data_IF_318180917796
#
_entry.id   IF_318180917796
#
_cell.length_a   1.000
_cell.length_b   1.000
_cell.length_c   1.000
_cell.angle_alpha   90.00
_cell.angle_beta   90.00
_cell.angle_gamma   90.00
#
_symmetry.space_group_name_H-M   'P 1'
#
loop_
_entity.id
_entity.type
_entity.pdbx_description
1 polymer ?
#
# COMPACT_ATOMS: atom_id res chain seq x y z
N UNK A 1 15.76 10.16 -16.40
CA UNK A 1 16.34 9.63 -15.06
C UNK A 1 17.15 10.52 -14.41
N UNK A 2 18.66 10.81 -15.09
CA UNK A 2 19.06 11.73 -14.05
C UNK A 2 18.35 13.43 -13.78
N UNK A 3 17.28 13.50 -14.79
CA UNK A 3 16.96 14.95 -13.80
C UNK A 3 15.93 15.12 -12.46
N UNK A 4 15.82 13.83 -12.19
CA UNK A 4 14.81 13.29 -11.16
C UNK A 4 16.11 12.64 -10.22
N UNK A 5 17.28 13.15 -10.01
CA UNK A 5 18.27 12.48 -9.48
C UNK A 5 18.43 10.82 -9.22
N UNK A 6 18.09 10.03 -9.72
CA UNK A 6 18.47 8.63 -9.77
C UNK A 6 19.83 8.71 -10.66
N UNK A 7 20.90 7.97 -9.20
CA UNK A 7 21.99 7.90 -10.14
C UNK A 7 22.49 6.12 -9.97
N UNK A 8 21.59 5.01 -9.51
CA UNK A 8 21.41 3.89 -9.54
C UNK A 8 19.96 3.06 -9.75
N UNK A 9 20.28 2.14 -10.77
CA UNK A 9 19.21 1.10 -10.76
C UNK A 9 20.25 -0.44 -10.61
N UNK A 10 19.59 -1.15 -9.93
CA UNK A 10 20.38 -2.01 -9.61
C UNK A 10 19.69 -3.21 -8.97
N UNK A 11 20.25 -4.37 -9.71
CA UNK A 11 19.25 -6.46 -9.54
C UNK A 11 19.62 -6.39 -8.23
N UNK A 12 19.24 -6.47 -7.13
CA UNK A 12 19.24 -7.14 -6.10
C UNK A 12 18.61 -8.48 -5.72
N UNK A 13 17.93 -9.12 -7.20
CA UNK A 13 17.40 -10.41 -7.38
C UNK A 13 18.64 -11.96 -6.21
N UNK A 14 19.73 -11.67 -6.66
CA UNK A 14 21.16 -12.45 -6.25
C UNK A 14 21.44 -12.43 -4.62
N UNK A 15 20.70 -11.27 -4.18
CA UNK A 15 21.10 -11.40 -2.51
C UNK A 15 20.61 -12.37 -1.74
N UNK A 16 18.84 -12.99 -2.53
CA UNK A 16 18.18 -13.87 -2.08
C UNK A 16 18.32 -15.57 -2.89
N UNK A 17 17.89 -16.09 -2.38
CA UNK A 17 18.03 -17.82 -3.14
C UNK A 17 16.65 -18.42 -3.89
N UNK A 18 15.31 -17.50 -3.61
CA UNK A 18 14.43 -17.93 -4.19
C UNK A 18 14.23 -17.07 -5.84
N UNK A 19 15.21 -15.70 -5.85
CA UNK A 19 15.15 -15.91 -7.56
C UNK A 19 14.26 -15.24 -8.45
N UNK A 20 13.18 -14.93 -7.18
CA UNK A 20 12.22 -13.74 -7.95
C UNK A 20 12.67 -12.49 -8.28
N UNK A 21 12.66 -12.05 -9.34
CA UNK A 21 12.99 -10.46 -9.99
C UNK A 21 13.12 -8.98 -8.77
N UNK A 22 13.73 -8.94 -8.43
CA UNK A 22 13.70 -7.61 -7.47
C UNK A 22 14.82 -6.30 -7.83
N UNK A 23 14.91 -4.74 -7.72
CA UNK A 23 15.47 -3.97 -8.62
C UNK A 23 15.31 -2.55 -6.74
N UNK A 24 16.41 -2.45 -7.41
CA UNK A 24 16.81 -0.59 -6.69
C UNK A 24 17.04 0.37 -7.44
N UNK A 25 16.30 1.32 -6.63
CA UNK A 25 16.36 2.53 -7.79
C UNK A 25 17.00 3.56 -7.12
N UNK A 26 18.13 4.21 -6.74
CA UNK A 26 18.42 5.32 -5.41
C UNK A 26 18.74 6.68 -6.30
N UNK A 27 18.19 7.35 -5.35
CA UNK A 27 18.25 8.96 -5.61
C UNK A 27 18.66 9.25 -4.42
N UNK A 28 19.78 9.42 -4.12
CA UNK A 28 20.71 9.79 -2.90
C UNK A 28 20.78 11.26 -2.15
N UNK A 29 19.87 12.14 -2.74
CA UNK A 29 19.51 13.33 -2.57
C UNK A 29 17.88 13.33 -2.20
N UNK A 30 17.02 12.67 -2.40
CA UNK A 30 15.34 12.11 -1.98
C UNK A 30 15.33 12.99 -1.05
N UNK A 31 13.99 13.51 -0.71
CA UNK A 31 13.86 14.28 0.39
C UNK A 31 13.11 13.19 1.92
N UNK A 32 12.35 12.12 1.10
CA UNK A 32 11.60 11.18 2.09
C UNK A 32 12.11 9.83 2.12
N UNK A 33 12.19 9.12 0.98
CA UNK A 33 13.03 7.88 1.02
C UNK A 33 14.14 7.51 -0.25
N UNK A 34 15.66 7.14 0.36
CA UNK A 34 16.58 7.80 -0.91
C UNK A 34 16.22 6.56 -1.61
N UNK A 35 16.19 5.00 -1.19
CA UNK A 35 16.05 3.50 -2.08
C UNK A 35 14.73 3.17 -2.74
N UNK A 36 14.34 3.45 -4.01
CA UNK A 36 12.33 2.68 -4.12
C UNK A 36 13.02 1.05 -4.67
N UNK A 37 12.08 0.57 -4.51
CA UNK A 37 12.16 -0.91 -5.19
C UNK A 37 11.14 -1.01 -6.14
N UNK A 38 11.68 -2.51 -6.72
CA UNK A 38 10.89 -2.78 -7.88
C UNK A 38 11.02 -4.26 -7.75
N UNK A 39 9.75 -5.04 -7.78
CA UNK A 39 9.24 -6.17 -7.97
C UNK A 39 8.47 -6.58 -9.24
N UNK A 40 8.57 -7.78 -9.68
CA UNK A 40 7.86 -8.41 -10.86
C UNK A 40 8.14 -9.67 -11.36
N UNK A 41 7.52 -10.06 -12.02
CA UNK A 41 7.79 -11.45 -12.74
C UNK A 41 8.73 -11.98 -13.47
N UNK A 42 9.58 -10.89 -14.27
CA UNK A 42 10.36 -10.29 -15.27
C UNK A 42 11.34 -9.20 -14.21
N UNK A 43 12.56 -9.14 -15.09
CA UNK A 43 13.64 -7.85 -14.25
C UNK A 43 13.02 -7.02 -15.25
N UNK A 44 12.55 -6.64 -16.27
CA UNK A 44 12.15 -5.82 -17.11
C UNK A 44 10.73 -5.18 -16.58
N UNK A 45 9.80 -5.86 -15.93
CA UNK A 45 9.08 -5.38 -14.91
C UNK A 45 9.36 -4.79 -13.50
N UNK A 46 10.04 -5.82 -12.62
CA UNK A 46 10.57 -5.15 -11.20
C UNK A 46 11.38 -4.08 -12.03
N UNK A 47 12.36 -4.20 -12.84
CA UNK A 47 12.88 -2.40 -13.24
C UNK A 47 11.92 -1.10 -13.28
N UNK A 48 10.83 -1.77 -14.00
CA UNK A 48 10.05 -0.63 -14.25
C UNK A 48 8.55 -0.07 -13.33
N UNK A 49 8.76 -0.98 -12.58
CA UNK A 49 8.23 -0.80 -10.73
C UNK A 49 8.82 -0.38 -9.99
N UNK A 50 10.37 -0.43 -9.91
CA UNK A 50 10.73 0.59 -9.42
C UNK A 50 11.28 1.95 -9.63
N UNK A 51 11.57 1.86 -10.79
CA UNK A 51 11.91 3.29 -11.57
C UNK A 51 10.51 4.52 -11.00
N UNK A 52 9.34 3.73 -11.40
CA UNK A 52 7.83 4.09 -11.22
C UNK A 52 7.83 4.86 -9.77
N UNK A 53 8.16 3.95 -9.17
CA UNK A 53 7.59 4.47 -7.76
C UNK A 53 8.91 5.49 -7.50
N UNK A 54 9.84 5.69 -7.98
CA UNK A 54 11.09 6.66 -7.67
C UNK A 54 10.64 7.94 -8.09
N UNK A 55 9.94 7.69 -9.53
CA UNK A 55 9.24 8.94 -10.08
C UNK A 55 8.09 9.51 -8.98
N UNK A 56 7.39 8.20 -8.66
CA UNK A 56 6.14 9.07 -7.69
C UNK A 56 6.42 9.92 -6.55
N UNK A 57 7.43 9.08 -6.29
CA UNK A 57 8.22 10.07 -4.65
C UNK A 57 8.89 10.90 -5.15
N UNK A 58 9.24 11.21 -6.35
CA UNK A 58 10.13 12.49 -6.45
C UNK A 58 8.52 13.50 -7.01
N UNK A 59 8.00 12.84 -7.27
CA UNK A 59 6.69 14.08 -7.74
C UNK A 59 5.80 14.50 -6.07
N UNK A 60 5.69 13.95 -5.56
CA UNK A 60 5.26 13.91 -4.15
C UNK A 60 6.01 14.52 -3.07
N UNK A 61 7.38 14.85 -3.59
CA UNK A 61 8.21 15.77 -2.94
C UNK A 61 8.59 17.06 -3.44
N UNK A 62 8.28 17.14 -5.05
CA UNK A 62 9.06 18.79 -5.41
C UNK A 62 7.74 19.60 -6.10
N UNK A 63 6.53 18.94 -6.57
CA UNK A 63 5.64 19.23 -7.20
C UNK A 63 3.98 19.10 -6.84
N UNK A 64 3.84 19.17 -5.75
CA UNK A 64 2.52 18.99 -5.11
C UNK A 64 1.52 20.47 -5.28
N UNK A 65 0.78 20.66 -6.07
CA UNK A 65 0.28 22.23 -6.35
C UNK A 65 0.22 22.91 -5.24
N UNK A 66 0.17 23.79 -5.44
CA UNK A 66 -0.25 25.13 -4.57
C UNK A 66 -1.45 25.15 -4.49
N UNK A 67 -1.88 25.05 -2.90
CA UNK A 67 -3.41 25.01 -2.72
C UNK A 67 -3.50 26.65 -1.74
N UNK A 68 -5.03 26.44 -0.96
CA UNK A 68 -6.14 27.53 -0.46
C UNK A 68 -5.34 27.39 0.69
N UNK A 69 -4.76 28.19 1.59
CA UNK A 69 -5.04 27.87 3.09
C UNK A 69 -5.80 28.35 3.84
N UNK A 70 -6.51 27.31 4.53
CA UNK A 70 -8.01 27.35 5.49
C UNK A 70 -7.72 27.06 6.86
N UNK A 71 -8.76 27.63 7.52
CA UNK A 71 -8.64 27.45 8.69
C UNK A 71 -9.14 25.57 8.78
N UNK A 72 -9.24 24.90 9.81
CA UNK A 72 -10.25 23.63 9.52
C UNK A 72 -11.76 24.13 10.04
N UNK A 73 -12.02 25.24 10.77
CA UNK A 73 -13.45 25.70 10.34
C UNK A 73 -14.28 25.86 9.60
N UNK A 74 -13.10 26.88 8.69
CA UNK A 74 -13.67 27.09 6.78
C UNK A 74 -13.43 25.91 6.74
N UNK A 75 -12.53 24.79 6.22
CA UNK A 75 -12.66 23.70 5.66
C UNK A 75 -13.62 22.81 5.93
N UNK A 76 -14.47 22.65 7.11
CA UNK A 76 -15.72 21.49 7.51
C UNK A 76 -16.64 22.47 6.42
N UNK A 77 -16.78 23.91 7.42
CA UNK A 77 -18.07 24.52 6.46
C UNK A 77 -18.08 24.53 4.87
N UNK A 78 -17.26 24.34 4.12
CA UNK A 78 -17.01 24.52 2.85
C UNK A 78 -17.43 22.82 2.14
N UNK A 79 -18.26 22.99 1.36
CA UNK A 79 -18.58 21.43 1.00
C UNK A 79 -17.66 20.87 0.20
N UNK A 80 -16.78 21.99 -0.40
CA UNK A 80 -16.11 21.57 -1.56
C UNK A 80 -14.81 20.89 -0.81
N UNK A 81 -14.30 20.57 0.11
CA UNK A 81 -13.48 20.39 0.92
C UNK A 81 -13.52 18.88 1.14
N UNK A 82 -12.71 18.40 1.29
CA UNK A 82 -13.04 16.79 1.67
C UNK A 82 -13.07 16.93 3.45
N UNK A 83 -14.03 16.46 3.83
CA UNK A 83 -14.37 16.49 5.08
C UNK A 83 -13.08 15.63 6.23
N UNK A 84 -12.40 16.85 7.21
CA UNK A 84 -11.44 16.82 8.07
C UNK A 84 -11.36 15.60 8.64
N UNK A 85 -12.31 15.01 9.31
CA UNK A 85 -12.93 13.83 10.00
C UNK A 85 -12.39 12.68 9.71
N UNK A 86 -13.03 12.68 8.32
CA UNK A 86 -12.68 11.81 7.35
C UNK A 86 -11.42 10.97 6.42
N UNK A 87 -10.37 11.78 7.11
CA UNK A 87 -8.84 12.35 6.92
C UNK A 87 -8.11 11.39 7.92
N UNK A 88 -6.93 11.30 7.53
CA UNK A 88 -5.40 10.92 8.17
C UNK A 88 -4.94 11.63 9.42
N UNK A 89 -6.02 12.20 10.30
CA UNK A 89 -5.35 13.14 11.38
C UNK A 89 -4.22 12.50 12.27
N UNK A 90 -3.10 12.87 12.37
CA UNK A 90 -1.79 12.69 13.25
C UNK A 90 -2.20 12.47 14.63
N UNK A 91 -1.37 11.57 15.23
CA UNK A 91 -2.04 11.62 16.53
C UNK A 91 -1.52 12.44 17.50
N UNK A 92 -0.59 13.65 17.28
CA UNK A 92 0.18 14.51 17.62
C UNK A 92 -0.36 15.71 17.30
N UNK A 93 -1.27 15.93 16.17
CA UNK A 93 -2.02 17.04 15.67
C UNK A 93 -3.34 17.45 16.86
N UNK A 94 -2.58 18.73 17.39
CA UNK A 94 -3.67 19.36 18.36
C UNK A 94 -4.78 20.38 17.19
N UNK A 95 -5.94 19.69 16.92
CA UNK A 95 -7.00 19.91 16.09
C UNK A 95 -7.61 20.92 17.19
N UNK A 96 -7.62 22.16 16.30
CA UNK A 96 -8.57 23.60 17.05
C UNK A 96 -9.12 23.96 15.85
N UNK A 97 -9.90 24.89 15.64
CA UNK A 97 -10.71 25.54 14.77
C UNK A 97 -10.16 26.50 14.05
N UNK A 98 -9.26 27.33 14.44
CA UNK A 98 -8.25 27.78 13.76
C UNK A 98 -6.93 27.10 13.47
N UNK A 99 -6.84 25.93 13.49
CA UNK A 99 -5.26 25.42 13.25
C UNK A 99 -5.67 25.34 11.70
N UNK A 100 -4.80 25.22 10.83
CA UNK A 100 -4.68 25.96 9.59
C UNK A 100 -4.34 25.04 8.90
N UNK A 101 -4.20 24.49 7.54
CA UNK A 101 -3.70 23.36 6.45
C UNK A 101 -3.95 24.36 4.66
N UNK A 102 -3.45 23.75 4.26
CA UNK A 102 -3.38 24.14 2.61
C UNK A 102 -3.86 23.10 2.41
N UNK A 103 -5.03 23.83 1.24
CA UNK A 103 -5.91 22.83 0.62
C UNK A 103 -6.04 22.38 -0.64
N UNK A 104 -5.27 21.58 -1.44
CA UNK A 104 -5.07 21.52 -2.70
C UNK A 104 -6.71 20.81 -3.51
N UNK A 105 -6.04 21.64 -4.73
CA UNK A 105 -7.40 21.15 -5.94
C UNK A 105 -7.74 19.74 -6.46
N UNK A 106 -8.50 18.98 -6.31
CA UNK A 106 -8.33 17.65 -7.01
C UNK A 106 -9.68 17.35 -7.94
N UNK A 107 -9.83 16.64 -8.68
CA UNK A 107 -10.94 16.37 -9.63
C UNK A 107 -11.83 14.89 -8.32
N UNK A 108 -12.69 14.99 -8.14
CA UNK A 108 -13.48 13.95 -7.86
C UNK A 108 -14.31 13.07 -8.67
N UNK A 109 -13.97 12.06 -8.79
CA UNK A 109 -13.59 10.77 -9.71
C UNK A 109 -15.12 10.24 -9.93
N UNK A 110 -15.88 10.06 -8.89
CA UNK A 110 -16.98 9.54 -9.00
C UNK A 110 -17.97 11.19 -9.25
N UNK A 111 -18.12 12.21 -9.10
CA UNK A 111 -18.78 13.25 -9.13
C UNK A 111 -18.59 14.49 -10.63
N UNK A 112 -17.58 14.12 -10.77
CA UNK A 112 -16.68 15.00 -11.72
C UNK A 112 -16.70 15.91 -11.03
N UNK A 113 -16.69 16.47 -9.96
CA UNK A 113 -16.93 17.84 -9.59
C UNK A 113 -15.30 18.20 -9.27
N UNK A 114 -15.10 19.54 -8.76
CA UNK A 114 -13.85 19.88 -8.13
C UNK A 114 -13.80 19.85 -6.82
N UNK A 115 -13.08 19.16 -5.86
CA UNK A 115 -13.23 18.88 -4.10
C UNK A 115 -11.33 19.84 -4.48
N UNK A 116 -11.14 19.67 -2.60
CA UNK A 116 -10.19 20.03 -2.18
C UNK A 116 -9.67 19.09 -1.04
N UNK A 117 -8.46 18.35 -0.59
CA UNK A 117 -7.84 17.95 -0.10
C UNK A 117 -6.44 18.17 0.49
N UNK A 118 -6.27 17.77 1.96
CA UNK A 118 -4.80 18.82 2.44
C UNK A 118 -4.07 18.30 1.90
N UNK A 119 -3.63 19.35 1.46
CA UNK A 119 -1.51 19.13 1.11
C UNK A 119 -0.64 18.24 1.94
N UNK A 120 -1.29 18.78 2.94
CA UNK A 120 -0.17 17.47 4.37
C UNK A 120 -0.82 16.18 3.76
N UNK A 121 -1.50 15.27 3.30
CA UNK A 121 -1.64 14.13 3.09
C UNK A 121 -0.80 13.51 2.28
N UNK A 122 -0.31 14.76 1.25
CA UNK A 122 0.24 14.76 -0.28
C UNK A 122 1.70 14.57 -0.28
N UNK A 123 2.14 15.58 0.32
CA UNK A 123 3.61 16.41 0.51
C UNK A 123 4.25 15.04 1.00
N UNK A 124 5.37 14.52 0.15
CA UNK A 124 6.38 13.72 1.17
C UNK A 124 7.36 14.53 1.67
N UNK A 125 8.08 15.91 0.57
CA UNK A 125 8.91 16.93 1.37
C UNK A 125 9.47 16.91 2.48
N UNK A 126 10.92 17.73 2.43
CA UNK A 126 10.76 18.48 3.85
C UNK A 126 10.05 19.61 4.26
N UNK A 127 9.43 20.15 5.31
CA UNK A 127 8.84 21.29 5.87
C UNK A 127 9.88 22.29 6.50
N UNK A 128 9.35 23.52 6.08
CA UNK A 128 10.64 24.31 6.76
C UNK A 128 10.07 24.68 8.30
N UNK A 129 10.79 24.90 9.21
CA UNK A 129 10.58 24.64 10.47
C UNK A 129 9.65 26.31 10.99
N UNK A 130 9.82 27.11 9.89
CA UNK A 130 8.37 28.48 9.78
C UNK A 130 6.87 27.75 9.44
N UNK A 131 6.61 26.90 9.06
CA UNK A 131 5.38 26.49 8.17
C UNK A 131 5.00 25.44 9.52
N UNK A 132 3.11 25.57 9.58
CA UNK A 132 2.65 24.98 10.46
C UNK A 132 2.61 23.28 10.61
N UNK A 133 2.72 22.78 11.82
CA UNK A 133 2.93 21.63 11.97
C UNK A 133 1.77 20.75 11.31
N UNK A 134 2.19 19.56 10.29
CA UNK A 134 0.91 18.65 9.99
C UNK A 134 0.07 18.63 10.51
N UNK A 135 -1.38 18.36 9.91
CA UNK A 135 -2.88 17.35 10.94
C UNK A 135 -2.74 16.77 10.32
N UNK A 136 -2.36 16.40 9.00
CA UNK A 136 -2.91 15.12 8.56
C UNK A 136 -1.26 14.00 8.06
N UNK A 137 -1.38 12.90 8.13
CA UNK A 137 -0.81 11.96 7.90
C UNK A 137 -0.21 11.76 6.55
N UNK A 138 1.10 12.35 6.35
CA UNK A 138 1.82 12.45 4.75
C UNK A 138 2.60 11.12 5.40
N UNK A 139 1.73 10.23 3.63
CA UNK A 139 2.13 8.88 3.07
C UNK A 139 2.22 8.81 1.76
N UNK A 140 3.04 7.76 0.87
CA UNK A 140 2.41 7.43 -0.33
C UNK A 140 1.54 6.79 -0.69
N UNK A 141 0.45 6.60 0.69
CA UNK A 141 -0.32 6.34 0.40
C UNK A 141 -1.47 6.43 -0.28
N UNK A 142 -1.68 6.13 -1.48
CA UNK A 142 -2.91 6.40 -2.97
C UNK A 142 -2.04 7.53 -3.88
N UNK A 143 -0.60 7.27 -4.10
CA UNK A 143 0.51 7.93 -5.04
C UNK A 143 0.62 7.01 -5.89
N UNK A 144 0.82 7.27 -6.78
CA UNK A 144 1.07 6.34 -7.79
C UNK A 144 0.90 7.08 -9.54
N UNK A 145 2.11 6.21 -10.17
CA UNK A 145 1.82 6.38 -11.82
C UNK A 145 1.68 5.30 -12.47
N UNK A 146 1.61 5.78 -13.57
CA UNK A 146 1.34 4.79 -14.89
C UNK A 146 1.58 5.22 -16.36
N UNK A 147 1.19 4.54 -17.41
CA UNK A 147 1.35 4.93 -18.52
C UNK A 147 0.79 5.65 -19.27
N UNK A 148 -0.69 5.98 -17.95
CA UNK A 148 -1.75 6.19 -18.72
C UNK A 148 -2.63 6.93 -17.50
N UNK A 149 -3.53 7.81 -17.15
CA UNK A 149 -3.93 8.73 -16.21
C UNK A 149 -4.70 7.70 -15.79
N UNK A 150 -5.22 6.86 -16.61
CA UNK A 150 -6.58 6.22 -15.97
C UNK A 150 -5.88 4.51 -15.28
N UNK A 151 -4.37 4.06 -15.92
CA UNK A 151 -3.51 3.53 -15.21
C UNK A 151 -2.81 3.67 -13.45
N UNK A 152 -2.60 4.69 -13.66
CA UNK A 152 -2.00 5.34 -12.71
C UNK A 152 -3.36 5.88 -11.35
N UNK A 153 -4.37 5.81 -11.61
CA UNK A 153 -5.87 6.11 -10.98
C UNK A 153 -6.33 4.59 -10.40
N UNK A 154 -6.29 4.20 -11.08
CA UNK A 154 -6.65 2.06 -10.85
C UNK A 154 -5.70 2.30 -9.70
N UNK A 155 -4.39 2.26 -9.92
CA UNK A 155 -3.57 1.60 -8.86
C UNK A 155 -3.29 2.30 -7.65
N UNK A 156 -3.59 3.98 -7.64
CA UNK A 156 -3.37 4.64 -6.67
C UNK A 156 -4.99 3.93 -5.92
N UNK A 157 -6.22 3.80 -6.44
CA UNK A 157 -7.26 3.38 -5.69
C UNK A 157 -7.35 1.66 -5.42
N UNK A 158 -6.61 1.12 -5.91
CA UNK A 158 -6.08 -0.35 -5.21
C UNK A 158 -5.42 -0.29 -4.33
N UNK A 159 -4.12 0.80 -4.16
CA UNK A 159 -3.50 0.89 -3.23
C UNK A 159 -4.24 1.31 -1.84
N UNK A 160 -4.93 2.50 -1.94
CA UNK A 160 -6.14 2.87 -0.89
C UNK A 160 -6.83 1.68 -0.33
N UNK A 161 -7.59 0.97 -1.28
CA UNK A 161 -8.49 0.19 -0.81
C UNK A 161 -7.60 -1.07 -0.30
N UNK A 162 -6.28 -1.31 -0.54
CA UNK A 162 -5.94 -2.56 -0.11
C UNK A 162 -4.90 -2.12 1.36
N UNK A 163 -5.32 -0.72 1.93
CA UNK A 163 -4.38 -0.23 3.00
C UNK A 163 -5.97 -0.41 3.99
N UNK A 164 -7.02 -0.16 3.76
CA UNK A 164 -8.06 0.04 4.35
C UNK A 164 -8.66 -1.61 4.73
N UNK A 165 -8.84 -2.46 3.80
CA UNK A 165 -9.04 -4.20 3.62
C UNK A 165 -8.18 -4.69 4.57
N UNK A 166 -6.77 -4.43 4.28
CA UNK A 166 -5.65 -4.93 5.23
C UNK A 166 -5.93 -4.87 6.61
N UNK A 167 -5.97 -3.59 6.94
CA UNK A 167 -6.75 -2.59 8.45
C UNK A 167 -7.52 -3.04 9.07
N UNK A 168 -8.58 -3.39 8.52
CA UNK A 168 -9.67 -4.18 9.27
C UNK A 168 -9.76 -5.07 9.74
N UNK A 169 -9.25 -6.24 8.59
CA UNK A 169 -8.84 -7.92 8.72
C UNK A 169 -7.71 -7.86 9.74
N UNK A 170 -6.51 -6.74 9.66
CA UNK A 170 -5.49 -6.81 11.02
C UNK A 170 -5.88 -6.86 12.46
N UNK A 171 -7.01 -5.66 12.08
CA UNK A 171 -8.20 -5.28 13.81
C UNK A 171 -8.72 -6.78 14.04
N UNK A 172 -9.79 -7.25 12.97
CA UNK A 172 -10.30 -8.62 13.53
C UNK A 172 -9.61 -9.38 13.86
N UNK A 173 -8.32 -9.97 13.28
CA UNK A 173 -7.71 -10.83 14.13
C UNK A 173 -7.00 -10.67 15.16
N UNK A 174 -6.31 -9.52 15.62
CA UNK A 174 -6.07 -9.13 17.11
C UNK A 174 -7.32 -9.15 17.72
N UNK A 175 -8.67 -9.07 17.39
CA UNK A 175 -9.33 -8.57 18.62
C UNK A 175 -10.14 -10.13 18.72
N UNK A 176 -9.46 -11.52 18.13
CA UNK A 176 -10.04 -12.83 17.99
C UNK A 176 -11.15 -12.91 17.39
N UNK A 177 -11.49 -11.88 16.55
CA UNK A 177 -12.93 -11.97 15.99
C UNK A 177 -13.60 -12.10 14.57
N UNK A 178 -12.60 -13.35 14.34
CA UNK A 178 -12.61 -13.93 13.05
C UNK A 178 -12.87 -15.52 13.10
N UNK A 179 -13.83 -15.67 12.13
CA UNK A 179 -13.41 -16.94 11.57
C UNK A 179 -12.23 -17.25 10.95
N UNK A 180 -12.14 -18.38 11.34
CA UNK A 180 -10.68 -18.88 10.92
C UNK A 180 -10.54 -19.27 8.93
N UNK A 181 -11.28 -19.04 8.61
CA UNK A 181 -11.76 -18.95 7.53
C UNK A 181 -11.23 -17.99 6.14
N UNK A 182 -9.70 -17.42 6.34
CA UNK A 182 -8.72 -16.80 5.55
C UNK A 182 -8.00 -17.01 4.84
N UNK A 183 -7.39 -18.36 5.19
CA UNK A 183 -6.02 -18.83 4.80
C UNK A 183 -6.33 -19.67 3.21
N UNK A 184 -5.96 -19.30 2.37
CA UNK A 184 -5.54 -19.99 0.86
C UNK A 184 -5.23 -21.22 0.72
N UNK A 185 -5.61 -21.88 0.15
CA UNK A 185 -5.17 -23.42 -0.38
C UNK A 185 -4.20 -23.25 -1.82
N UNK A 186 -2.83 -22.64 -1.29
CA UNK A 186 -2.05 -22.28 -2.36
C UNK A 186 -1.70 -23.65 -3.12
N UNK A 187 -1.69 -24.71 -3.04
CA UNK A 187 -1.40 -25.52 -3.61
C UNK A 187 -2.38 -26.10 -5.12
N UNK A 188 -3.47 -25.28 -4.50
CA UNK A 188 -5.10 -25.46 -5.95
C UNK A 188 -4.73 -23.86 -6.49
N UNK A 189 -4.08 -23.01 -6.45
CA UNK A 189 -3.90 -22.21 -7.68
C UNK A 189 -3.69 -22.22 -9.09
N UNK A 190 -4.71 -22.07 -10.08
CA UNK A 190 -4.69 -22.35 -11.51
C UNK A 190 -3.60 -21.56 -12.21
N UNK A 191 -3.38 -20.19 -11.38
CA UNK A 191 -2.91 -19.21 -12.77
C UNK A 191 -1.25 -19.79 -12.52
N UNK A 192 -0.69 -20.31 -14.13
CA UNK A 192 0.75 -19.90 -13.85
C UNK A 192 1.68 -18.81 -13.50
N UNK A 193 1.42 -18.35 -13.81
CA UNK A 193 2.74 -17.29 -12.77
C UNK A 193 2.55 -16.87 -11.50
N UNK A 194 1.27 -16.86 -10.60
CA UNK A 194 0.81 -17.07 -9.25
C UNK A 194 1.57 -19.00 -8.80
N UNK A 195 1.50 -19.86 -9.47
CA UNK A 195 2.12 -21.12 -9.51
C UNK A 195 3.76 -20.81 -9.68
N UNK A 196 4.46 -20.79 -10.72
CA UNK A 196 5.90 -20.24 -10.34
C UNK A 196 6.03 -19.53 -9.31
N UNK A 197 5.36 -18.22 -9.07
CA UNK A 197 6.58 -17.76 -7.44
C UNK A 197 6.11 -18.53 -6.47
N UNK A 198 5.11 -19.39 -5.77
CA UNK A 198 4.92 -20.57 -5.13
C UNK A 198 5.96 -21.35 -5.57
N UNK A 199 6.35 -21.63 -6.51
CA UNK A 199 7.24 -22.99 -6.65
C UNK A 199 8.73 -22.53 -6.49
N UNK A 200 8.45 -21.27 -6.61
CA UNK A 200 9.98 -20.78 -6.61
C UNK A 200 10.33 -20.87 -4.83
N UNK A 201 9.46 -20.26 -4.14
CA UNK A 201 9.53 -20.51 -2.64
C UNK A 201 9.57 -21.35 -2.27
N UNK A 202 9.04 -22.78 -2.50
CA UNK A 202 9.11 -24.02 -1.84
C UNK A 202 10.46 -24.64 -1.76
N UNK A 203 11.02 -24.50 -3.88
CA UNK A 203 12.43 -24.80 -4.14
C UNK A 203 13.51 -24.08 -3.61
N UNK A 204 13.44 -22.85 -3.19
CA UNK A 204 14.23 -22.26 -1.83
C UNK A 204 13.69 -22.61 -0.52
N UNK A 205 12.95 -23.45 0.09
CA UNK A 205 12.62 -24.00 1.53
C UNK A 205 12.16 -22.49 2.25
N UNK A 206 11.29 -21.27 1.60
CA UNK A 206 10.64 -20.58 2.00
C UNK A 206 9.33 -20.72 2.12
N UNK A 207 8.43 -21.04 3.07
CA UNK A 207 6.97 -20.73 3.26
C UNK A 207 6.34 -19.71 2.72
N UNK A 208 5.68 -20.29 1.83
CA UNK A 208 4.38 -19.26 1.50
C UNK A 208 3.04 -19.38 2.08
N UNK A 209 2.48 -18.45 2.99
CA UNK A 209 1.06 -18.52 2.74
C UNK A 209 0.63 -17.45 2.96
N UNK A 210 -1.12 -17.38 2.49
CA UNK A 210 -1.75 -16.53 1.98
C UNK A 210 -3.08 -16.18 2.48
N UNK A 211 -3.57 -15.33 2.67
CA UNK A 211 -5.14 -14.75 3.09
C UNK A 211 -5.58 -13.83 1.85
N UNK A 212 -7.12 -14.23 2.05
CA UNK A 212 -8.01 -13.54 1.18
C UNK A 212 -8.56 -12.45 2.50
N UNK A 213 -8.26 -11.32 2.21
CA UNK A 213 -8.04 -10.13 3.35
C UNK A 213 -9.24 -8.83 3.06
N UNK A 214 -10.08 -8.90 1.88
CA UNK A 214 -11.55 -8.33 1.36
C UNK A 214 -12.05 -8.33 2.86
N UNK A 215 -12.67 -7.71 3.01
CA UNK A 215 -13.53 -7.06 4.29
C UNK A 215 -15.32 -6.77 3.54
N UNK A 216 -15.48 -5.63 3.31
CA UNK A 216 -16.62 -4.59 2.50
C UNK A 216 -16.30 -4.93 1.75
N UNK A 217 -15.67 -4.35 1.12
CA UNK A 217 -14.80 -3.28 -0.46
C UNK A 217 -14.93 -4.78 -1.08
N UNK A 218 -15.71 -5.16 -2.12
CA UNK A 218 -15.39 -6.47 -3.28
C UNK A 218 -14.77 -6.39 -4.03
N UNK A 219 -13.46 -6.14 -3.91
CA UNK A 219 -12.00 -6.11 -4.70
C UNK A 219 -11.16 -6.63 -4.00
N UNK A 220 -9.91 -7.54 -4.78
CA UNK A 220 -9.68 -8.89 -4.13
C UNK A 220 -8.28 -8.08 -3.66
N UNK A 221 -8.25 -8.55 -2.45
CA UNK A 221 -7.48 -7.96 -1.95
C UNK A 221 -6.52 -9.27 -0.73
N UNK A 222 -4.85 -9.40 -1.17
CA UNK A 222 -4.71 -10.75 -0.46
C UNK A 222 -3.44 -9.95 0.72
N UNK A 223 -3.24 -10.71 1.46
CA UNK A 223 -1.65 -10.55 2.39
C UNK A 223 -1.27 -11.71 2.48
N UNK A 224 0.21 -11.55 1.77
CA UNK A 224 0.95 -12.72 1.81
C UNK A 224 2.04 -12.95 2.56
N UNK A 225 2.43 -14.09 3.63
CA UNK A 225 3.51 -14.04 4.50
C UNK A 225 4.61 -15.12 4.08
N UNK A 226 5.60 -14.30 3.35
CA UNK A 226 7.09 -15.51 3.17
C UNK A 226 8.10 -15.75 4.43
N UNK A 227 7.99 -17.27 4.55
CA UNK A 227 9.44 -17.30 5.96
C UNK A 227 9.89 -19.02 6.06
N UNK A 228 10.90 -18.78 6.75
CA UNK A 228 12.13 -19.76 6.45
C UNK A 228 11.95 -20.79 7.83
N UNK A 229 10.84 -21.62 7.67
CA UNK A 229 10.66 -22.36 8.91
C UNK A 229 11.89 -23.43 8.94
N UNK A 230 12.80 -23.81 8.20
CA UNK A 230 13.78 -24.58 8.21
C UNK A 230 15.25 -23.69 8.89
N UNK A 231 15.05 -22.73 9.56
CA UNK A 231 16.36 -21.79 9.97
C UNK A 231 17.19 -22.19 8.99
N UNK A 232 17.28 -22.07 7.43
CA UNK A 232 18.45 -21.59 6.80
C UNK A 232 19.03 -20.63 6.75
N UNK A 233 18.04 -19.49 6.60
CA UNK A 233 18.16 -18.19 6.53
C UNK A 233 19.06 -17.45 7.58
N UNK A 234 20.05 -16.98 7.81
CA UNK A 234 20.45 -15.82 8.84
C UNK A 234 19.51 -15.02 9.16
N UNK A 235 18.94 -13.84 8.05
CA UNK A 235 19.01 -12.44 8.15
C UNK A 235 17.84 -12.34 6.46
N UNK A 236 17.11 -11.80 6.60
CA UNK A 236 15.36 -11.83 7.16
C UNK A 236 14.95 -13.25 7.66
N UNK A 237 14.07 -13.81 8.34
CA UNK A 237 13.70 -15.04 8.30
C UNK A 237 12.42 -15.03 8.18
N UNK A 238 11.25 -14.24 7.77
CA UNK A 238 10.20 -13.93 8.04
C UNK A 238 9.73 -12.09 6.89
N UNK A 239 8.79 -12.46 5.97
CA UNK A 239 8.25 -11.02 5.35
C UNK A 239 7.02 -11.17 4.87
N UNK A 240 6.46 -9.98 4.84
CA UNK A 240 4.88 -9.90 4.45
C UNK A 240 4.68 -8.56 3.35
N UNK A 241 4.01 -9.27 2.54
CA UNK A 241 3.06 -8.04 1.40
C UNK A 241 1.97 -8.10 1.15
N UNK A 242 1.48 -7.17 0.62
CA UNK A 242 -0.19 -7.41 0.11
C UNK A 242 0.16 -7.20 -1.31
N UNK A 243 -1.51 -6.99 -1.64
CA UNK A 243 -2.06 -6.77 -3.07
C UNK A 243 -3.55 -6.93 -3.11
N UNK A 244 -3.94 -5.33 -3.88
CA UNK A 244 -4.80 -5.15 -4.69
C UNK A 244 -4.91 -5.07 -5.75
N UNK A 245 -6.11 -5.49 -6.18
CA UNK A 245 -6.60 -5.77 -7.97
C UNK A 245 -7.99 -6.12 -7.92
N UNK A 246 -8.14 -5.52 -9.21
CA UNK A 246 -10.04 -6.18 -9.89
C UNK A 246 -9.77 -7.81 -10.10
N UNK A 247 -8.67 -7.99 -10.28
CA UNK A 247 -8.81 -9.40 -11.29
C UNK A 247 -7.54 -10.61 -9.76
N UNK A 248 -8.06 -11.17 -9.15
CA UNK A 248 -7.61 -12.13 -7.95
C UNK A 248 -6.30 -12.24 -8.11
N UNK A 249 -5.93 -12.81 -9.56
CA UNK A 249 -4.30 -13.37 -9.85
C UNK A 249 -3.62 -12.20 -9.82
N UNK A 250 -4.07 -11.37 -10.39
CA UNK A 250 -2.78 -10.28 -10.16
C UNK A 250 -2.78 -9.84 -9.01
N UNK A 251 -4.06 -9.25 -7.95
CA UNK A 251 -3.93 -8.87 -6.34
C UNK A 251 -3.06 -9.70 -5.89
N UNK A 252 -3.22 -11.26 -5.72
CA UNK A 252 -2.26 -12.44 -5.43
C UNK A 252 -0.55 -12.99 -5.69
N UNK A 253 -0.36 -11.91 -6.96
CA UNK A 253 0.76 -12.10 -7.84
C UNK A 253 1.68 -10.63 -6.80
N UNK A 254 0.98 -10.04 -6.73
CA UNK A 254 1.07 -8.41 -6.15
C UNK A 254 1.49 -8.85 -4.47
N UNK A 255 1.11 -9.70 -3.99
CA UNK A 255 0.63 -9.70 -2.66
C UNK A 255 1.99 -10.59 -2.44
N UNK A 256 2.52 -11.42 -3.01
CA UNK A 256 3.71 -12.73 -2.89
C UNK A 256 4.97 -11.88 -3.82
N UNK A 257 5.06 -11.30 -4.49
CA UNK A 257 6.11 -10.61 -5.22
C UNK A 257 6.16 -9.41 -3.98
N UNK A 258 5.30 -8.69 -3.39
CA UNK A 258 5.73 -7.52 -2.55
C UNK A 258 6.27 -8.42 -0.82
N UNK A 259 5.88 -9.37 -0.52
CA UNK A 259 6.32 -10.23 0.31
C UNK A 259 8.07 -10.76 0.30
N UNK A 260 8.28 -11.19 -0.82
CA UNK A 260 9.60 -11.17 -1.42
C UNK A 260 10.50 -10.08 -1.47
N UNK A 261 9.96 -9.55 -2.26
CA UNK A 261 10.63 -7.28 -2.39
C UNK A 261 10.72 -6.96 -1.19
N UNK A 262 9.98 -7.21 0.65
CA UNK A 262 9.91 -7.03 1.27
C UNK A 262 11.40 -7.82 1.99
N UNK A 263 11.19 -9.19 2.07
CA UNK A 263 12.65 -9.46 2.47
C UNK A 263 13.61 -9.38 1.34
N UNK A 264 13.74 -9.07 0.45
CA UNK A 264 15.29 -8.80 -0.05
C UNK A 264 15.65 -7.10 -0.10
N UNK A 265 14.70 -6.68 0.42
CA UNK A 265 14.87 -5.53 1.19
C UNK A 265 15.64 -5.22 2.08
N UNK A 266 15.67 -5.93 3.59
CA UNK A 266 16.30 -6.30 4.69
C UNK A 266 17.46 -7.50 4.27
N UNK A 267 17.56 -7.72 3.09
CA UNK A 267 18.76 -8.48 3.04
C UNK A 267 19.73 -7.59 1.99
N UNK A 268 19.61 -6.59 1.80
CA UNK A 268 20.17 -5.28 0.72
C UNK A 268 20.14 -4.52 1.70
N UNK A 269 19.78 -4.03 2.75
CA UNK A 269 20.05 -3.41 3.66
C UNK A 269 20.06 -1.69 3.36
N UNK A 270 19.59 -1.62 2.52
CA UNK A 270 19.56 0.24 1.76
C UNK A 270 18.38 0.99 1.99
N UNK A 271 18.00 0.45 2.89
CA UNK A 271 16.66 1.61 3.54
C UNK A 271 17.08 2.18 4.59
N UNK A 272 17.09 3.27 4.89
CA UNK A 272 17.42 4.02 6.23
C UNK A 272 16.07 4.08 7.12
N UNK A 273 14.85 3.88 6.45
CA UNK A 273 13.78 4.12 7.87
C UNK A 273 13.84 2.42 8.79
N UNK A 274 14.80 1.74 7.97
CA UNK A 274 14.22 0.29 8.64
C UNK A 274 15.14 0.01 9.75
N UNK A 275 15.06 0.63 10.98
CA UNK A 275 15.76 0.26 12.18
C UNK A 275 15.80 -1.29 12.39
N UNK A 276 16.89 -0.97 13.47
CA UNK A 276 16.86 -2.05 14.50
C UNK A 276 16.43 -2.91 15.32
N UNK A 277 15.36 -2.62 15.88
CA UNK A 277 13.99 -2.48 16.64
C UNK A 277 13.58 -3.88 15.87
N UNK A 278 13.22 -3.78 14.09
CA UNK A 278 12.77 -4.21 13.47
C UNK A 278 13.65 -5.59 12.80
N UNK A 279 15.29 -5.40 12.98
CA UNK A 279 15.87 -6.61 12.68
C UNK A 279 15.96 -7.56 14.20
N UNK A 280 15.77 -7.23 14.95
CA UNK A 280 15.81 -7.75 16.63
C UNK A 280 14.46 -8.60 16.54
N UNK A 281 13.29 -7.91 16.45
CA UNK A 281 12.41 -8.70 16.66
C UNK A 281 11.01 -8.69 15.85
N UNK A 282 10.87 -7.97 14.37
CA UNK A 282 9.83 -8.26 13.40
C UNK A 282 10.16 -9.37 12.26
N UNK A 283 11.24 -9.81 12.34
CA UNK A 283 11.88 -10.87 11.28
C UNK A 283 12.86 -11.59 11.72
N UNK A 284 12.92 -12.15 12.65
CA UNK A 284 13.45 -13.26 12.99
C UNK A 284 12.47 -14.56 13.79
N UNK A 285 12.83 -15.44 13.51
CA UNK A 285 12.37 -16.76 13.80
C UNK A 285 13.32 -17.83 14.77
N UNK A 286 14.49 -17.69 14.72
CA UNK A 286 15.43 -18.66 15.58
C UNK A 286 14.97 -18.48 17.21
N UNK A 287 13.95 -17.55 17.48
CA UNK A 287 13.97 -18.04 19.00
C UNK A 287 12.77 -18.58 19.26
N UNK A 288 12.55 -19.14 20.30
CA UNK A 288 11.00 -20.00 21.08
C UNK A 288 9.92 -19.34 20.36
N UNK A 289 9.65 -18.18 20.43
CA UNK A 289 8.57 -17.10 19.89
C UNK A 289 8.25 -17.04 18.45
N UNK A 290 9.50 -16.97 17.57
CA UNK A 290 9.33 -17.17 16.27
C UNK A 290 8.92 -18.34 15.56
N UNK A 291 9.69 -18.99 16.35
CA UNK A 291 9.87 -21.02 16.06
C UNK A 291 7.85 -21.33 16.26
N UNK A 292 7.40 -20.85 17.43
CA UNK A 292 6.07 -21.20 17.86
C UNK A 292 5.11 -20.39 16.87
N UNK A 293 5.10 -19.25 16.40
CA UNK A 293 4.78 -18.36 15.10
C UNK A 293 4.29 -18.85 13.91
N UNK A 294 5.61 -19.70 13.33
CA UNK A 294 6.03 -20.30 11.92
C UNK A 294 5.52 -21.76 12.29
N UNK A 295 5.14 -22.34 13.40
CA UNK A 295 4.44 -23.67 13.49
C UNK A 295 2.57 -23.36 13.43
N UNK A 296 2.53 -22.52 14.66
CA UNK A 296 0.87 -21.93 14.43
C UNK A 296 0.41 -21.33 12.71
N UNK A 297 1.23 -21.06 12.33
CA UNK A 297 1.12 -20.67 10.85
C UNK A 297 0.92 -21.84 10.04
N UNK A 298 2.02 -22.46 9.83
CA UNK A 298 2.20 -24.11 9.21
C UNK A 298 0.76 -25.36 9.67
N UNK A 299 0.22 -24.74 10.60
CA UNK A 299 -0.74 -25.60 11.05
C UNK A 299 -1.84 -25.11 11.09
N UNK A 300 -2.73 -23.79 10.75
CA UNK A 300 -3.40 -22.79 10.69
C UNK A 300 -4.09 -23.66 9.21
N UNK A 301 -5.61 -23.80 9.69
CA UNK A 301 -6.59 -24.53 8.35
C UNK A 301 -6.20 -23.48 7.29
N UNK A 302 -6.17 -24.48 5.96
CA UNK A 302 -6.07 -23.73 4.70
C UNK A 302 -7.51 -23.78 3.91
N UNK A 303 -8.54 -23.26 4.18
CA UNK A 303 -10.03 -23.62 4.19
C UNK A 303 -10.68 -23.41 2.74
N UNK A 304 -9.62 -21.86 1.77
CA UNK A 304 -10.22 -20.89 0.49
C UNK A 304 -9.40 -21.63 -0.23
N UNK A 305 -10.45 -21.83 -1.64
CA UNK A 305 -9.74 -22.10 -2.92
C UNK A 305 -9.38 -21.05 -3.60
N UNK A 306 -8.20 -20.62 -3.76
CA UNK A 306 -7.89 -19.55 -4.59
C UNK A 306 -8.39 -18.89 -5.97
N UNK A 307 -9.28 -19.87 -6.84
CA UNK A 307 -9.63 -19.53 -7.56
C UNK A 307 -11.18 -19.62 -7.50
N UNK A 308 -11.96 -19.84 -6.43
CA UNK A 308 -13.34 -19.18 -5.92
C UNK A 308 -13.31 -17.63 -5.42
N UNK A 309 -12.26 -17.21 -5.10
CA UNK A 309 -12.24 -15.82 -4.76
C UNK A 309 -13.18 -14.75 -5.73
N UNK A 310 -13.93 -13.86 -5.24
CA UNK A 310 -14.84 -12.90 -6.27
C UNK A 310 -13.66 -12.51 -6.84
N UNK A 311 -13.97 -11.73 -8.60
CA UNK A 311 -13.09 -10.85 -9.18
C UNK A 311 -14.28 -9.59 -10.18
N UNK A 312 -13.71 -8.78 -10.53
CA UNK A 312 -14.62 -7.88 -11.44
C UNK A 312 -14.98 -8.57 -12.48
N UNK A 313 -16.01 -8.69 -13.72
CA UNK A 313 -16.03 -9.10 -14.59
C UNK A 313 -15.56 -9.13 -15.63
N UNK A 314 -15.50 -9.60 -16.59
CA UNK A 314 -14.87 -9.65 -17.90
C UNK A 314 -14.65 -8.08 -18.48
N UNK A 315 -14.01 -7.21 -18.06
CA UNK A 315 -13.35 -6.10 -18.69
C UNK A 315 -12.79 -5.95 -19.56
N UNK A 316 -12.68 -5.01 -21.02
CA UNK A 316 -11.69 -4.97 -21.50
C UNK A 316 -10.74 -3.68 -21.44
N UNK A 317 -11.29 -3.09 -21.00
CA UNK A 317 -10.27 -1.59 -20.77
C UNK A 317 -9.89 -1.39 -19.13
N UNK A 318 -9.03 -0.54 -18.79
CA UNK A 318 -8.98 0.36 -17.77
C UNK A 318 -9.69 1.13 -17.05
N UNK A 319 -10.20 2.03 -18.11
CA UNK A 319 -11.32 2.68 -17.84
C UNK A 319 -12.84 2.31 -17.23
N UNK A 320 -12.79 0.93 -17.88
CA UNK A 320 -14.19 0.06 -17.22
C UNK A 320 -13.10 -0.76 -15.95
N UNK A 321 -12.54 -0.58 -15.72
CA UNK A 321 -12.05 -1.54 -14.05
C UNK A 321 -11.80 -0.28 -13.05
N UNK A 322 -11.66 1.08 -13.66
CA UNK A 322 -11.52 2.14 -12.47
C UNK A 322 -13.57 2.91 -12.88
N UNK A 323 -13.88 2.48 -13.42
CA UNK A 323 -15.34 2.83 -13.30
C UNK A 323 -16.04 1.95 -12.63
N UNK A 324 -16.00 0.72 -12.71
CA UNK A 324 -15.96 -0.52 -11.66
C UNK A 324 -15.49 -0.04 -10.44
N UNK A 325 -14.49 0.01 -10.17
CA UNK A 325 -13.54 0.30 -8.69
C UNK A 325 -14.63 1.39 -8.31
N UNK A 326 -14.81 2.46 -8.43
CA UNK A 326 -15.66 3.53 -8.40
C UNK A 326 -16.67 3.39 -7.66
N UNK A 327 -17.58 2.23 -8.49
CA UNK A 327 -19.23 1.95 -8.18
C UNK A 327 -18.89 1.02 -6.95
N UNK A 328 -18.25 0.23 -6.81
CA UNK A 328 -17.82 -0.19 -5.30
C UNK A 328 -17.59 0.45 -4.51
N UNK A 329 -16.64 1.02 -4.31
CA UNK A 329 -16.43 2.22 -3.39
C UNK A 329 -17.60 3.14 -3.07
N UNK A 330 -18.46 3.06 -3.91
CA UNK A 330 -20.13 4.24 -4.17
C UNK A 330 -20.94 3.63 -3.17
N UNK A 331 -20.99 2.08 -3.63
CA UNK A 331 -22.08 1.06 -3.22
C UNK A 331 -21.64 0.78 -1.36
N UNK A 332 -20.64 0.95 -1.23
CA UNK A 332 -19.69 0.62 0.18
C UNK A 332 -20.07 2.19 1.21
N UNK A 333 -20.74 3.05 0.28
CA UNK A 333 -21.18 4.92 0.97
C UNK A 333 -19.93 5.21 1.01
N UNK A 334 -18.84 4.93 0.32
CA UNK A 334 -17.74 6.06 0.16
C UNK A 334 -17.41 6.98 -1.65
N UNK A 335 -18.51 7.98 -1.04
CA UNK A 335 -18.89 8.29 -2.59
C UNK A 335 -17.84 9.73 -2.89
N UNK A 336 -16.76 9.19 -2.48
CA UNK A 336 -15.73 10.05 -2.98
C UNK A 336 -14.65 9.75 -3.46
N UNK A 337 -13.91 10.13 -4.29
CA UNK A 337 -12.34 9.53 -4.50
C UNK A 337 -11.86 10.59 -5.43
N UNK A 338 -10.96 11.85 -4.61
CA UNK A 338 -10.42 12.78 -5.11
C UNK A 338 -9.04 12.83 -5.22
N UNK A 339 -9.10 12.98 -6.73
CA UNK A 339 -7.41 12.71 -7.82
C UNK A 339 -6.67 13.66 -7.70
N UNK A 340 -5.82 14.50 -7.11
CA UNK A 340 -4.90 15.19 -7.28
C UNK A 340 -3.55 15.12 -8.34
N UNK A 341 -3.77 15.74 -9.30
CA UNK A 341 -3.08 15.84 -10.19
C UNK A 341 -1.05 15.92 -10.11
N UNK A 342 -0.55 15.35 -10.10
CA UNK A 342 1.23 15.84 -10.06
C UNK A 342 2.15 16.02 -10.88
N UNK A 343 1.22 15.53 -12.25
CA UNK A 343 2.13 15.16 -13.75
C UNK A 343 2.96 16.49 -14.17
N UNK A 344 4.06 16.05 -14.27
CA UNK A 344 5.39 17.02 -14.62
C UNK A 344 5.34 17.10 -16.42
N UNK A 345 5.18 18.42 -17.04
CA UNK A 345 4.88 18.31 -18.70
C UNK A 345 6.93 18.05 -18.69
N UNK A 346 7.66 17.99 -17.98
CA UNK A 346 8.77 17.86 -18.77
C UNK A 346 9.13 16.32 -18.66
N UNK A 347 8.83 15.75 -17.71
CA UNK A 347 8.32 14.07 -17.26
C UNK A 347 8.22 13.37 -18.12
N UNK A 348 6.32 13.76 -18.45
CA UNK A 348 5.46 12.85 -19.62
C UNK A 348 5.10 12.15 -18.87
N UNK A 349 5.28 11.39 -17.66
CA UNK A 349 4.85 10.58 -16.81
C UNK A 349 3.76 10.98 -15.97
N UNK A 350 2.42 10.03 -16.25
CA UNK A 350 1.04 10.59 -15.39
C UNK A 350 1.38 10.20 -13.98
N UNK A 351 1.38 11.47 -12.82
CA UNK A 351 1.31 10.79 -11.80
C UNK A 351 0.34 11.29 -10.89
N UNK A 352 -0.49 10.70 -9.68
CA UNK A 352 -1.64 11.36 -9.72
C UNK A 352 -1.47 10.64 -7.94
N UNK A 353 -2.18 11.56 -6.96
CA UNK A 353 -2.49 10.91 -5.66
C UNK A 353 -4.08 11.09 -5.85
N UNK A 354 -4.27 9.58 -4.99
CA UNK A 354 -6.02 9.91 -5.13
C UNK A 354 -6.03 9.62 -3.16
N UNK A 355 -7.35 10.44 -2.94
CA UNK A 355 -7.78 9.86 -1.51
C UNK A 355 -9.23 9.99 -1.46
N UNK A 356 -9.19 8.93 -0.86
CA UNK A 356 -11.07 8.28 -0.44
C UNK A 356 -11.09 8.51 1.02
N UNK A 357 -12.18 10.30 1.19
CA UNK A 357 -12.18 9.97 2.59
C UNK A 357 -13.28 9.00 2.93
N UNK A 358 -12.55 8.43 4.26
CA UNK A 358 -13.20 7.59 5.21
C UNK A 358 -12.48 6.19 5.41
N UNK A 359 -11.73 6.13 3.70
CA UNK A 359 -10.46 4.55 3.89
C UNK A 359 -9.69 4.64 5.46
N UNK A 360 -9.26 3.77 6.01
CA UNK A 360 -8.23 3.69 7.12
C UNK A 360 -7.16 3.63 6.39
N UNK A 361 -6.19 3.99 6.85
CA UNK A 361 -4.11 4.15 6.46
C UNK A 361 -3.97 2.45 7.25
N UNK A 362 -2.57 2.28 6.62
CA UNK A 362 -2.25 0.77 7.50
C UNK A 362 -1.90 0.84 8.76
N UNK A 363 -2.97 -0.25 9.53
CA UNK A 363 -2.68 -0.17 10.59
C UNK A 363 -1.65 -0.45 11.55
N UNK A 364 -0.98 -0.08 12.04
CA UNK A 364 0.49 -0.19 12.95
C UNK A 364 1.62 0.32 12.49
N UNK A 365 1.10 1.57 10.81
CA UNK A 365 2.33 2.49 10.70
C UNK A 365 1.98 3.89 11.22
N UNK A 366 3.18 3.95 11.76
CA UNK A 366 3.40 4.97 12.36
C UNK A 366 2.49 6.78 12.42
N UNK A 367 2.02 6.52 13.24
CA UNK A 367 0.92 7.81 12.82
C UNK A 367 -0.32 7.32 12.39
N UNK A 368 -1.04 6.12 12.80
CA UNK A 368 -2.40 5.76 11.95
C UNK A 368 -3.40 6.70 13.77
N UNK A 369 -4.17 7.09 12.81
CA UNK A 369 -5.25 7.05 14.15
C UNK A 369 -6.35 6.46 13.45
N UNK A 370 -7.21 5.59 13.68
CA UNK A 370 -8.76 4.92 13.63
C UNK A 370 -9.87 5.89 13.09
N UNK A 371 -9.79 5.73 11.52
CA UNK A 371 -10.68 6.73 11.32
C UNK A 371 -12.55 5.98 11.68
N UNK A 372 -13.03 6.35 10.89
CA UNK A 372 -14.94 5.91 11.27
C UNK A 372 -15.17 4.47 10.98
N UNK A 373 -14.34 4.17 10.54
CA UNK A 373 -14.60 2.23 9.26
C UNK A 373 -14.04 1.11 10.77
N UNK A 374 -12.57 1.69 10.86
CA UNK A 374 -12.23 1.14 12.53
C UNK A 374 -12.45 0.80 13.36
N UNK A 375 -13.51 2.39 13.95
CA UNK A 375 -14.32 2.76 14.77
C UNK A 375 -15.27 1.87 15.27
N UNK A 376 -15.75 1.97 13.62
CA UNK A 376 -17.20 0.88 13.83
C UNK A 376 -17.04 -0.92 14.10
N UNK A 377 -15.56 -0.93 13.50
CA UNK A 377 -15.43 -2.15 13.67
C UNK A 377 -14.47 -2.33 15.31
N UNK A 378 -14.31 -2.03 16.12
CA UNK A 378 -13.78 -1.91 17.67
C UNK A 378 -15.29 -1.78 18.18
N UNK A 379 -16.41 -1.20 17.92
CA UNK A 379 -17.04 -0.84 18.86
C UNK A 379 -18.11 -2.39 18.51
N UNK A 380 -18.39 -2.89 17.34
CA UNK A 380 -18.84 -3.93 17.04
C UNK A 380 -18.16 -5.56 17.74
N UNK A 381 -16.58 -5.41 17.65
CA UNK A 381 -15.93 -6.51 18.22
C UNK A 381 -15.96 -6.64 19.77
N UNK A 382 -16.75 -5.28 20.56
CA UNK A 382 -16.46 -4.88 22.06
C UNK A 382 -17.81 -5.33 22.46
N UNK A 383 -18.93 -4.95 21.72
CA UNK A 383 -20.42 -5.48 21.80
C UNK A 383 -20.70 -6.99 21.94
#
# INVERSE_FOLDING_TARGET
MAAIGITRVGNVTGLDHVGVPTWQVVRPLAQSLTVSQGKGLTHELAQASGLMESIEVHHAEHFVPRGQLKTLSDAVADRTCASPLLLPIRPSARLRQDSRSEWVEGRDLVSGKMRRVPRDCIHLGHRSRRQPARLFVASSNGLASGNTRSEALLHALCEVIERDQASLWIARRQLGAEDPRGRLRLDRVSDPYNRWLIERCDAAGVYAAAWYVSQTVPIPCFFCRVFDSSGRTFYPQRAAGFGCHPYRRVALSRAITEALQSRLTHIAGGRDDVLWSRYKHAIRIDDDAGASWARQLEEEPQTLDPDDMPEAPSLKTIDELLAWVLSELSAEGLPQAIAVDLTQQALQVPVFHVTVPGLEGLLGSPGYTPGPRMQRLLAQCAG
#
